data_IF_037045625719
#
_entry.id   IF_037045625719
#
_cell.length_a   1.000
_cell.length_b   1.000
_cell.length_c   1.000
_cell.angle_alpha   90.00
_cell.angle_beta   90.00
_cell.angle_gamma   90.00
#
_symmetry.space_group_name_H-M   'P 1'
#
loop_
_entity.id
_entity.type
_entity.pdbx_description
1 polymer ?
#
# COMPACT_ATOMS: atom_id res chain seq x y z
N UNK A 1 3.93 13.57 3.20
CA UNK A 1 2.37 12.97 3.35
C UNK A 1 1.59 13.15 4.54
N UNK A 2 0.39 14.20 4.06
CA UNK A 2 -0.37 14.89 5.29
C UNK A 2 -1.63 14.16 5.77
N UNK A 3 -2.04 13.06 5.00
CA UNK A 3 -3.33 12.48 5.72
C UNK A 3 -2.63 10.79 5.72
N UNK A 4 -2.80 10.12 6.93
CA UNK A 4 -1.99 9.58 8.31
C UNK A 4 -2.61 7.92 6.82
N UNK A 5 -3.70 7.99 6.38
CA UNK A 5 -4.55 6.95 5.89
C UNK A 5 -4.01 6.55 4.17
N UNK A 6 -3.41 7.18 3.81
CA UNK A 6 -3.29 7.29 2.66
C UNK A 6 -1.49 7.44 2.22
N UNK A 7 -1.20 6.61 2.08
CA UNK A 7 0.54 6.06 1.43
C UNK A 7 0.45 5.33 0.25
N UNK A 8 1.88 4.59 -0.01
CA UNK A 8 2.35 3.87 -0.89
C UNK A 8 2.21 2.54 -0.60
N UNK A 9 1.84 1.65 -1.25
CA UNK A 9 1.90 0.53 -1.25
C UNK A 9 2.70 -0.72 -2.65
N UNK A 10 3.60 -1.77 -1.56
CA UNK A 10 4.03 -2.93 -2.58
C UNK A 10 3.51 -4.13 -1.88
N UNK A 11 3.76 -5.17 -2.42
CA UNK A 11 3.30 -6.65 -2.07
C UNK A 11 4.99 -7.09 -2.42
N UNK A 12 5.10 -8.05 -1.11
CA UNK A 12 6.39 -8.88 -0.40
C UNK A 12 6.19 -10.09 -1.73
N UNK A 13 7.43 -10.78 -2.21
CA UNK A 13 7.56 -11.97 -2.52
C UNK A 13 8.01 -13.08 -1.79
N UNK A 14 7.58 -14.31 -1.17
CA UNK A 14 7.54 -15.75 -0.79
C UNK A 14 8.78 -15.11 0.46
N UNK A 15 10.09 -14.71 -0.42
CA UNK A 15 11.54 -14.22 0.45
C UNK A 15 11.73 -12.81 0.96
N UNK A 16 10.74 -12.00 0.55
CA UNK A 16 10.68 -11.10 1.18
C UNK A 16 11.02 -9.60 0.37
N UNK A 17 11.45 -9.97 -1.01
CA UNK A 17 11.46 -9.04 -2.03
C UNK A 17 10.48 -7.80 -2.21
N UNK A 18 10.34 -6.69 -1.78
CA UNK A 18 8.92 -5.74 -2.05
C UNK A 18 9.22 -5.77 -3.87
N UNK A 19 7.78 -5.62 -3.80
CA UNK A 19 7.23 -5.27 -5.65
C UNK A 19 6.52 -3.78 -5.43
N UNK A 20 6.86 -2.96 -5.87
CA UNK A 20 5.73 -1.43 -5.73
C UNK A 20 5.87 -0.89 -6.91
N UNK A 21 4.77 -0.23 -7.74
CA UNK A 21 4.44 0.14 -8.68
C UNK A 21 5.39 1.89 -8.75
N UNK A 22 6.16 2.18 -8.98
CA UNK A 22 7.14 3.35 -8.31
C UNK A 22 6.58 4.72 -9.38
N UNK A 23 5.92 4.37 -10.65
CA UNK A 23 6.27 5.35 -11.56
C UNK A 23 5.96 4.63 -12.94
N UNK A 24 5.39 5.76 -13.81
CA UNK A 24 5.27 5.23 -15.42
C UNK A 24 5.80 4.21 -15.67
N UNK A 25 5.49 3.20 -16.02
CA UNK A 25 6.37 1.89 -17.18
C UNK A 25 7.45 1.37 -15.69
N UNK A 26 6.93 1.86 -14.70
CA UNK A 26 8.44 1.31 -13.46
C UNK A 26 7.73 0.97 -12.26
N UNK A 27 8.23 -0.42 -11.99
CA UNK A 27 8.30 -1.51 -11.03
C UNK A 27 9.32 -1.32 -9.62
N UNK A 28 9.54 -0.90 -8.77
CA UNK A 28 10.55 -1.35 -7.78
C UNK A 28 10.73 -2.29 -7.69
N UNK A 29 11.81 -3.09 -7.38
CA UNK A 29 12.82 -3.85 -6.34
C UNK A 29 13.16 -3.84 -5.11
N UNK A 30 12.62 -4.39 -4.11
CA UNK A 30 13.06 -3.80 -3.16
C UNK A 30 13.58 -2.34 -2.08
N UNK A 31 13.68 -1.26 -3.45
CA UNK A 31 13.90 -0.07 -2.90
C UNK A 31 12.22 0.64 -3.29
N UNK A 32 11.17 0.82 -2.41
CA UNK A 32 9.82 1.26 -2.43
C UNK A 32 10.47 2.83 -2.62
N UNK A 33 9.61 3.62 -3.51
CA UNK A 33 9.68 5.31 -4.11
C UNK A 33 9.45 5.88 -3.17
N UNK A 34 9.02 5.58 -2.13
CA UNK A 34 8.85 7.07 -0.78
C UNK A 34 9.95 6.18 0.42
N UNK A 35 10.61 5.02 0.28
CA UNK A 35 11.89 4.79 1.04
C UNK A 35 11.10 3.73 2.27
N UNK A 36 11.75 3.33 3.02
CA UNK A 36 11.21 2.06 3.61
C UNK A 36 9.70 2.09 4.46
N UNK A 37 9.20 0.78 4.68
CA UNK A 37 7.95 1.05 4.59
C UNK A 37 7.77 0.69 6.34
N UNK A 38 6.78 1.94 6.59
CA UNK A 38 6.53 2.75 8.21
C UNK A 38 5.20 1.51 8.60
N UNK A 39 4.17 0.87 7.60
CA UNK A 39 3.20 -0.23 8.11
C UNK A 39 3.54 -1.58 6.99
N UNK A 40 2.69 -2.48 7.82
CA UNK A 40 2.69 -3.95 6.61
C UNK A 40 1.32 -4.37 6.62
N UNK A 41 0.80 -5.48 6.24
CA UNK A 41 -0.45 -6.26 6.63
C UNK A 41 0.27 -7.54 6.04
N UNK A 42 0.31 -8.62 7.28
CA UNK A 42 0.81 -9.68 7.05
C UNK A 42 -0.44 -10.34 6.30
N UNK A 43 -0.23 -10.79 4.83
CA UNK A 43 -1.06 -11.79 4.39
C UNK A 43 -0.83 -13.85 4.52
N UNK A 44 -1.84 -14.38 4.50
CA UNK A 44 -1.32 -15.85 4.76
C UNK A 44 -1.67 -16.37 3.45
N UNK A 45 0.08 -16.98 2.99
CA UNK A 45 0.13 -17.99 1.67
C UNK A 45 -1.08 -18.82 1.87
N UNK A 46 -1.71 -19.61 2.68
CA UNK A 46 -2.56 -20.28 2.65
C UNK A 46 -4.06 -20.42 2.06
N UNK A 47 -4.41 -18.71 1.85
CA UNK A 47 -5.33 -18.68 1.53
C UNK A 47 -5.20 -18.02 -0.17
N UNK A 48 -4.00 -18.52 -0.80
CA UNK A 48 -3.75 -18.48 -2.09
C UNK A 48 -4.54 -19.85 -2.84
N UNK A 49 -5.47 -19.52 -3.82
CA UNK A 49 -6.01 -20.00 -4.29
C UNK A 49 -5.28 -21.96 -5.20
N UNK A 50 -4.41 -21.61 -5.62
CA UNK A 50 -3.57 -22.78 -6.46
C UNK A 50 -2.43 -22.92 -5.38
N UNK A 51 -2.80 -24.55 -6.08
CA UNK A 51 -1.56 -25.44 -4.66
C UNK A 51 -0.06 -25.34 -5.40
N UNK A 52 -0.02 -24.94 -6.07
CA UNK A 52 1.28 -24.51 -6.74
C UNK A 52 2.46 -23.73 -5.48
N UNK A 53 3.49 -24.09 -5.33
CA UNK A 53 4.09 -23.71 -4.39
C UNK A 53 4.77 -22.67 -4.69
N UNK A 54 4.93 -22.43 -6.20
CA UNK A 54 5.18 -20.53 -6.60
C UNK A 54 4.33 -19.76 -7.09
N UNK A 55 3.00 -20.16 -6.28
CA UNK A 55 1.80 -19.38 -7.62
C UNK A 55 1.50 -17.75 -6.76
N UNK A 56 1.91 -17.48 -5.31
CA UNK A 56 1.83 -16.21 -4.96
C UNK A 56 3.52 -15.50 -5.70
N UNK A 57 4.65 -15.85 -5.74
CA UNK A 57 5.43 -15.37 -6.48
C UNK A 57 5.31 -15.10 -7.78
N UNK A 58 5.30 -16.00 -8.28
CA UNK A 58 4.39 -16.21 -9.85
C UNK A 58 3.07 -15.03 -10.23
N UNK A 59 2.02 -14.92 -9.07
CA UNK A 59 1.19 -13.59 -9.49
C UNK A 59 2.06 -12.39 -9.31
N UNK A 60 2.75 -12.29 -8.20
CA UNK A 60 3.72 -10.85 -7.77
C UNK A 60 4.43 -10.49 -9.29
N UNK A 61 4.89 -11.73 -9.66
CA UNK A 61 6.08 -10.90 -10.67
C UNK A 61 4.80 -10.69 -11.81
N UNK A 62 3.86 -11.15 -12.19
CA UNK A 62 2.82 -11.44 -13.61
C UNK A 62 2.44 -9.96 -13.53
N UNK A 63 1.59 -9.78 -12.30
CA UNK A 63 1.49 -8.47 -12.26
C UNK A 63 2.49 -7.38 -12.17
N UNK A 64 3.56 -7.55 -12.13
CA UNK A 64 4.91 -6.61 -12.14
C UNK A 64 5.19 -6.12 -13.19
N UNK A 65 5.24 -7.75 -14.09
CA UNK A 65 5.64 -7.42 -15.68
C UNK A 65 4.21 -6.81 -16.19
N UNK A 66 2.66 -6.96 -16.25
CA UNK A 66 1.87 -6.51 -16.56
C UNK A 66 1.95 -4.74 -15.94
N UNK A 67 2.34 -4.19 -15.29
CA UNK A 67 2.55 -2.78 -14.48
C UNK A 67 3.73 -1.87 -15.12
N UNK A 68 4.63 -3.01 -15.75
CA UNK A 68 6.08 -2.33 -16.49
C UNK A 68 5.67 -1.78 -17.78
N UNK A 69 4.10 -2.10 -18.32
CA UNK A 69 4.03 -1.44 -19.55
C UNK A 69 2.43 -0.42 -19.11
N UNK A 70 2.35 0.14 -18.21
CA UNK A 70 1.20 0.87 -17.47
C UNK A 70 1.90 2.03 -17.31
N UNK A 71 1.37 3.10 -17.91
CA UNK A 71 1.15 4.47 -17.06
C UNK A 71 0.24 4.68 -15.48
N UNK A 72 1.55 5.04 -15.14
CA UNK A 72 1.03 5.81 -13.32
C UNK A 72 -0.18 6.47 -13.30
N UNK A 73 -1.21 6.14 -12.98
CA UNK A 73 -2.35 7.48 -12.74
C UNK A 73 -2.35 7.58 -11.29
N UNK A 74 -2.06 8.21 -10.45
CA UNK A 74 -2.60 8.84 -9.13
C UNK A 74 -3.95 8.39 -9.02
N UNK A 75 -4.39 8.66 -9.53
CA UNK A 75 -6.02 8.44 -8.74
C UNK A 75 -6.71 7.30 -8.98
N UNK A 76 -6.50 6.34 -10.46
CA UNK A 76 -7.29 5.51 -10.72
C UNK A 76 -6.35 3.98 -11.35
N UNK A 77 -5.15 4.64 -11.35
CA UNK A 77 -4.16 3.45 -11.91
C UNK A 77 -2.56 3.31 -11.23
N UNK A 78 -2.72 3.10 -9.91
CA UNK A 78 -1.82 3.14 -8.92
C UNK A 78 -0.83 1.99 -8.29
N UNK A 79 -0.07 2.37 -7.37
CA UNK A 79 0.73 1.21 -6.17
C UNK A 79 -0.71 0.00 -5.97
N UNK A 80 -2.13 0.83 -5.40
CA UNK A 80 -2.97 -0.16 -5.07
C UNK A 80 -3.28 -0.87 -6.03
N UNK A 81 -3.64 -0.19 -7.12
CA UNK A 81 -3.82 -0.94 -8.22
C UNK A 81 -3.30 -2.32 -8.60
N UNK A 82 -1.43 -1.92 -8.98
CA UNK A 82 -0.63 -2.82 -8.90
C UNK A 82 -0.74 -4.53 -7.83
N UNK A 83 -0.90 -3.63 -6.58
CA UNK A 83 -1.39 -4.97 -5.71
C UNK A 83 -2.84 -5.87 -5.79
N UNK A 84 -3.67 -5.12 -6.04
CA UNK A 84 -4.51 -5.56 -6.35
C UNK A 84 -5.01 -6.66 -7.11
N UNK A 85 -3.99 -6.56 -8.36
CA UNK A 85 -4.16 -7.13 -9.60
C UNK A 85 -3.33 -8.67 -9.21
N UNK A 86 -2.03 -8.53 -7.81
CA UNK A 86 -1.38 -9.21 -7.80
C UNK A 86 -2.48 -10.64 -7.03
N UNK A 87 -3.02 -9.85 -6.22
CA UNK A 87 -3.93 -10.93 -5.33
C UNK A 87 -5.00 -11.27 -6.08
N UNK A 88 -5.97 -10.72 -7.03
CA UNK A 88 -6.26 -10.58 -8.15
C UNK A 88 -5.83 -12.61 -8.82
N UNK A 89 -4.66 -11.93 -9.22
CA UNK A 89 -4.15 -13.26 -9.98
C UNK A 89 -3.97 -14.39 -9.21
N UNK A 90 -3.75 -14.45 -8.12
CA UNK A 90 -3.17 -16.04 -6.95
C UNK A 90 -4.64 -16.13 -6.45
N UNK A 91 -5.85 -15.36 -7.14
CA UNK A 91 -7.08 -15.02 -6.52
C UNK A 91 -7.38 -15.20 -4.49
N UNK A 92 -6.62 -14.53 -4.50
CA UNK A 92 -6.03 -14.55 -2.83
C UNK A 92 -7.61 -14.22 -2.19
N UNK A 93 -8.01 -14.96 -1.10
CA UNK A 93 -9.47 -15.60 -0.42
C UNK A 93 -10.44 -15.91 -0.89
N UNK A 94 -10.07 -16.95 -2.40
CA UNK A 94 -11.48 -17.06 -3.39
C UNK A 94 -11.37 -15.70 -4.40
N UNK A 95 -11.03 -15.07 -4.20
CA UNK A 95 -11.53 -13.83 -4.93
C UNK A 95 -10.32 -12.89 -5.79
N UNK A 96 -11.45 -12.28 -6.71
CA UNK A 96 -10.66 -12.02 -8.54
C UNK A 96 -11.34 -10.68 -8.19
N UNK A 97 -11.67 -9.94 -6.75
CA UNK A 97 -12.31 -8.77 -6.70
C UNK A 97 -11.91 -7.66 -5.85
N UNK A 98 -10.59 -7.84 -5.88
CA UNK A 98 -9.61 -7.62 -5.06
C UNK A 98 -9.18 -5.45 -5.84
N UNK A 99 -9.37 -4.71 -5.35
CA UNK A 99 -8.98 -3.42 -5.55
C UNK A 99 -8.49 -2.18 -4.99
N UNK A 100 -7.92 -0.87 -5.48
CA UNK A 100 -7.22 -0.33 -4.48
C UNK A 100 -8.15 0.52 -2.98
N UNK A 101 -9.64 0.50 -3.48
CA UNK A 101 -10.10 0.58 -2.18
C UNK A 101 -10.53 -0.73 -0.97
N UNK A 102 -10.21 -1.69 -1.39
CA UNK A 102 -10.46 -2.70 -0.80
C UNK A 102 -8.93 -2.66 -0.17
N UNK A 103 -8.19 -2.57 -1.09
CA UNK A 103 -6.52 -2.15 0.12
C UNK A 103 -6.39 -1.22 0.75
N UNK A 104 -7.10 -0.16 0.49
CA UNK A 104 -6.51 0.81 1.47
C UNK A 104 -7.28 0.76 2.46
N UNK A 105 -8.75 0.36 2.70
CA UNK A 105 -9.23 0.17 4.17
C UNK A 105 -8.77 -1.28 5.08
N UNK A 106 -7.97 -2.63 4.16
CA UNK A 106 -7.78 -3.39 4.80
C UNK A 106 -6.42 -3.13 5.47
N UNK A 107 -5.34 -2.15 4.61
CA UNK A 107 -4.31 -2.10 5.30
C UNK A 107 -4.75 -0.74 6.88
N UNK A 108 -5.72 -0.11 6.44
CA UNK A 108 -5.69 0.45 7.51
C UNK A 108 -6.25 0.20 9.22
N UNK A 109 -7.25 -1.23 8.37
CA UNK A 109 -8.14 -2.16 9.51
C UNK A 109 -6.94 -3.37 10.16
N UNK A 110 -6.26 -3.61 8.77
CA UNK A 110 -5.14 -5.33 9.75
C UNK A 110 -3.93 -4.57 9.86
N UNK A 111 -3.20 -3.48 9.47
CA UNK A 111 -1.70 -3.10 9.10
C UNK A 111 -1.38 -2.94 10.53
N UNK A 112 -0.03 -3.58 10.68
CA UNK A 112 0.87 -3.46 11.61
C UNK A 112 1.73 -2.33 11.48
N UNK A 113 2.58 -1.10 12.59
CA UNK A 113 3.37 -0.29 12.21
C UNK A 113 5.13 -1.37 12.04
N UNK A 114 5.69 -0.85 11.68
CA UNK A 114 6.93 -1.63 11.77
C UNK A 114 7.81 -1.02 13.31
N UNK A 115 7.44 0.02 13.88
CA UNK A 115 8.07 0.80 14.97
C UNK A 115 6.82 2.06 15.23
N UNK A 116 7.52 2.34 15.94
CA UNK A 116 7.16 3.43 17.38
C UNK A 116 7.65 4.43 16.01
N UNK A 117 8.79 4.47 15.62
CA UNK A 117 9.23 5.55 15.18
C UNK A 117 8.59 5.32 13.95
N UNK A 118 8.03 4.65 12.86
CA UNK A 118 6.88 4.33 11.71
C UNK A 118 5.48 5.26 12.22
N UNK A 119 5.03 4.56 13.52
CA UNK A 119 3.81 5.55 14.20
C UNK A 119 4.31 6.66 14.03
N UNK A 120 4.54 7.21 14.83
CA UNK A 120 5.06 8.87 15.06
C UNK A 120 5.53 9.71 13.68
N UNK A 121 5.86 8.88 12.59
CA UNK A 121 5.91 9.68 11.16
C UNK A 121 4.66 9.92 10.31
N UNK A 122 3.99 8.61 10.69
CA UNK A 122 2.78 8.53 10.13
C UNK A 122 1.62 9.51 10.29
N UNK A 123 1.35 9.73 11.96
CA UNK A 123 0.31 10.93 12.11
C UNK A 123 1.08 12.17 12.72
N UNK A 124 2.24 12.35 12.77
CA UNK A 124 2.42 13.73 13.67
C UNK A 124 2.06 14.61 12.46
N UNK A 125 2.56 14.86 11.23
CA UNK A 125 1.83 15.96 10.30
C UNK A 125 0.56 16.06 10.26
N UNK A 126 0.07 15.37 10.71
CA UNK A 126 -1.30 15.28 10.67
C UNK A 126 -1.76 16.30 11.65
N UNK A 127 -1.62 15.38 13.06
CA UNK A 127 -1.71 16.34 14.18
C UNK A 127 -1.52 17.88 14.39
N UNK A 128 -0.57 17.97 14.02
CA UNK A 128 0.06 19.50 13.52
C UNK A 128 -0.34 20.73 12.93
N UNK A 129 -1.31 19.65 11.56
CA UNK A 129 -2.14 21.04 11.02
C UNK A 129 -3.46 20.87 11.42
N UNK A 130 -3.92 19.84 12.06
CA UNK A 130 -4.72 19.78 13.14
C UNK A 130 -5.17 20.96 14.29
N UNK A 131 -3.76 20.85 14.65
CA UNK A 131 -3.66 22.00 15.94
C UNK A 131 -3.50 23.07 15.55
N UNK A 132 -3.03 23.57 14.30
CA UNK A 132 -2.96 24.65 13.54
C UNK A 132 -4.16 25.36 13.17
N UNK A 133 -5.27 24.25 12.09
CA UNK A 133 -6.73 24.77 12.24
C UNK A 133 -7.39 24.93 13.57
N UNK A 134 -7.60 24.38 14.44
CA UNK A 134 -8.10 24.53 15.38
C UNK A 134 -7.39 26.03 16.58
N UNK A 135 -6.45 25.56 16.30
CA UNK A 135 -5.85 27.31 17.14
C UNK A 135 -6.42 28.97 16.27
N UNK A 136 -6.53 28.46 14.92
CA UNK A 136 -6.62 29.74 13.70
C UNK A 136 -8.00 29.43 14.43
N UNK A 137 -8.92 29.02 14.06
CA UNK A 137 -10.50 28.81 14.77
C UNK A 137 -10.88 29.47 15.61
N UNK A 138 -10.10 29.03 16.59
CA UNK A 138 -10.33 29.94 17.63
C UNK A 138 -9.94 31.10 18.23
N UNK A 139 -8.88 31.22 17.54
CA UNK A 139 -8.45 32.79 17.65
C UNK A 139 -9.66 33.89 16.53
N UNK A 140 -10.15 33.25 16.06
CA UNK A 140 -10.94 34.05 15.39
C UNK A 140 -12.30 34.14 15.81
N UNK A 141 -13.12 33.11 16.45
CA UNK A 141 -14.27 33.19 17.24
C UNK A 141 -13.93 33.56 18.51
N UNK A 142 -12.80 33.73 19.75
CA UNK A 142 -12.76 34.31 20.44
C UNK A 142 -12.31 36.31 20.41
N UNK A 143 -12.67 36.24 19.00
CA UNK A 143 -12.32 38.34 18.74
C UNK A 143 -13.48 38.63 18.27
#
# INVERSE_FOLDING_TARGET
>A
WLFPIIGHMGICTSTGVIRDFAGPYFVSEDNMAFGKPVKYWKLDPGKVYSTSPNAWDTAVHDASEEYKHRMHNLCCDNCHSHVALALNLMRYDNSTSWNMVKLCFFSLLYGKYVSIGGFVKTWLPFVLLLGVILTVVLTLHLR
#
